data_IF_438192439087
#
_entry.id   IF_438192439087
#
_cell.length_a   1.000
_cell.length_b   1.000
_cell.length_c   1.000
_cell.angle_alpha   90.00
_cell.angle_beta   90.00
_cell.angle_gamma   90.00
#
_symmetry.space_group_name_H-M   'P 1'
#
loop_
_entity.id
_entity.type
_entity.pdbx_description
1 polymer ?
#
# COMPACT_ATOMS: atom_id res chain seq x y z
N UNK A 1 -5.42 4.79 4.63
CA UNK A 1 -6.16 5.90 5.48
C UNK A 1 -5.72 7.15 5.90
N UNK A 2 -6.01 8.68 5.39
CA UNK A 2 -5.72 10.00 5.96
C UNK A 2 -5.28 9.86 7.26
N UNK A 3 -5.94 9.30 8.13
CA UNK A 3 -6.10 9.35 9.36
C UNK A 3 -6.48 11.07 9.48
N UNK A 4 -6.04 11.96 10.17
CA UNK A 4 -6.38 13.43 10.16
C UNK A 4 -5.44 14.16 8.73
N UNK A 5 -5.07 13.88 8.49
CA UNK A 5 -4.66 14.56 6.46
C UNK A 5 -3.82 15.19 6.93
N UNK A 6 -2.40 14.53 7.73
CA UNK A 6 -1.06 15.50 7.67
C UNK A 6 -0.46 14.77 6.50
N UNK A 7 -0.42 13.57 5.84
CA UNK A 7 0.82 13.16 5.00
C UNK A 7 -0.33 13.56 3.41
N UNK A 8 -1.41 13.67 3.86
CA UNK A 8 -2.24 13.68 2.65
C UNK A 8 -2.05 15.22 2.14
N UNK A 9 -1.76 16.23 3.32
CA UNK A 9 -1.42 17.46 2.51
C UNK A 9 -0.12 17.53 1.55
N UNK A 10 0.92 16.89 2.37
CA UNK A 10 1.88 16.90 0.94
C UNK A 10 1.95 15.95 -0.25
N UNK A 11 1.16 15.43 -0.06
CA UNK A 11 0.98 14.61 -1.29
C UNK A 11 0.16 15.27 -2.10
N UNK A 12 -0.93 16.73 -1.84
CA UNK A 12 -1.84 17.26 -2.18
C UNK A 12 -0.67 18.56 -2.90
N UNK A 13 0.22 18.41 -2.24
CA UNK A 13 1.11 19.64 -3.48
C UNK A 13 1.87 18.76 -4.28
N UNK A 14 2.20 17.57 -4.22
CA UNK A 14 3.31 17.14 -4.97
C UNK A 14 2.45 16.41 -6.51
N UNK A 15 0.82 16.20 -6.15
CA UNK A 15 0.25 15.77 -7.19
C UNK A 15 -0.78 16.73 -7.80
N UNK A 16 -1.62 16.32 -8.49
CA UNK A 16 -2.32 16.92 -9.36
C UNK A 16 -3.75 16.53 -8.63
N UNK A 17 -3.59 15.22 -7.97
CA UNK A 17 -5.23 15.14 -7.34
C UNK A 17 -5.04 14.08 -6.24
N UNK A 18 -5.28 14.38 -5.38
CA UNK A 18 -5.62 13.08 -4.48
C UNK A 18 -6.78 12.52 -4.16
N UNK A 19 -6.93 11.02 -3.86
CA UNK A 19 -8.20 10.60 -3.62
C UNK A 19 -7.61 9.72 -1.89
N UNK A 20 -8.88 10.49 -0.92
CA UNK A 20 -7.83 9.74 0.20
C UNK A 20 -8.99 8.83 0.94
N UNK A 21 -8.96 7.68 0.96
CA UNK A 21 -9.80 6.82 1.59
C UNK A 21 -9.94 6.48 3.20
N UNK A 22 -10.86 6.87 3.60
CA UNK A 22 -11.09 6.83 5.16
C UNK A 22 -12.57 6.00 5.74
N UNK A 23 -11.95 4.84 6.29
CA UNK A 23 -12.94 4.56 6.87
C UNK A 23 -13.66 4.66 8.44
N UNK A 24 -12.77 5.44 8.74
CA UNK A 24 -13.57 6.16 10.08
C UNK A 24 -14.32 7.35 9.80
N UNK A 25 -15.74 6.75 10.03
CA UNK A 25 -16.29 8.12 9.68
C UNK A 25 -16.43 10.21 11.01
N UNK A 26 -15.81 9.32 11.64
CA UNK A 26 -15.43 10.51 12.61
C UNK A 26 -14.48 11.35 12.41
N UNK A 27 -13.46 10.84 11.21
CA UNK A 27 -12.60 11.62 10.57
C UNK A 27 -12.74 12.66 9.66
N UNK A 28 -14.43 11.91 9.28
CA UNK A 28 -14.31 12.93 8.07
C UNK A 28 -14.45 14.67 7.92
N UNK A 29 -15.35 14.79 9.16
CA UNK A 29 -15.26 16.22 9.45
C UNK A 29 -14.40 16.81 9.49
N UNK A 30 -13.20 16.26 10.11
CA UNK A 30 -11.61 17.03 10.26
C UNK A 30 -10.99 17.26 9.08
N UNK A 31 -11.19 15.79 8.20
CA UNK A 31 -10.47 16.07 6.45
C UNK A 31 -11.06 17.45 5.97
N UNK A 32 -12.61 17.35 5.82
CA UNK A 32 -13.19 17.96 4.68
C UNK A 32 -13.40 19.43 5.42
N UNK A 33 -13.42 20.01 6.66
CA UNK A 33 -13.73 21.03 7.07
C UNK A 33 -12.24 21.94 8.22
N UNK A 34 -11.10 21.00 8.38
CA UNK A 34 -10.38 21.59 8.70
C UNK A 34 -8.62 21.24 7.77
N UNK A 35 -8.19 20.10 8.04
CA UNK A 35 -7.09 19.71 7.26
C UNK A 35 -7.12 20.05 6.20
N UNK A 36 -8.31 19.30 5.13
CA UNK A 36 -8.09 19.29 3.92
C UNK A 36 -8.62 19.86 3.21
N UNK A 37 -9.86 21.37 3.93
CA UNK A 37 -10.88 22.42 3.50
C UNK A 37 -9.72 23.21 2.35
N UNK A 38 -8.77 23.39 2.50
CA UNK A 38 -7.94 24.96 1.30
C UNK A 38 -7.46 23.60 0.24
N UNK A 39 -7.93 23.01 0.19
CA UNK A 39 -7.57 21.56 -1.11
C UNK A 39 -8.17 20.87 -2.25
N UNK A 40 -8.06 21.85 -3.21
CA UNK A 40 -9.14 21.78 -3.78
C UNK A 40 -8.85 20.77 -4.79
N UNK A 41 -7.22 20.24 -5.17
CA UNK A 41 -7.51 18.86 -5.80
C UNK A 41 -7.01 17.58 -4.63
N UNK A 42 -8.04 17.48 -3.96
CA UNK A 42 -8.49 16.70 -2.60
C UNK A 42 -10.11 16.08 -2.88
N UNK A 43 -9.57 14.83 -2.93
CA UNK A 43 -11.12 13.97 -3.12
C UNK A 43 -11.54 12.77 -1.58
N UNK A 44 -12.19 13.40 -0.59
CA UNK A 44 -12.13 12.40 0.63
C UNK A 44 -13.38 11.02 0.46
N UNK A 45 -13.29 9.99 0.20
CA UNK A 45 -14.37 9.06 0.24
C UNK A 45 -14.06 8.31 1.64
N UNK A 46 -15.16 8.02 2.33
CA UNK A 46 -15.80 7.30 3.45
C UNK A 46 -16.24 6.49 3.00
N UNK A 47 -15.08 5.35 2.83
CA UNK A 47 -14.98 3.69 2.47
C UNK A 47 -14.33 2.79 2.82
N UNK A 48 -14.54 1.76 3.51
CA UNK A 48 -13.71 0.64 3.47
C UNK A 48 -12.71 0.21 2.17
N UNK A 49 -11.71 0.68 2.10
CA UNK A 49 -10.61 0.58 0.89
C UNK A 49 -10.63 -0.78 0.06
N UNK A 50 -11.22 -2.25 0.89
CA UNK A 50 -10.98 -3.31 0.57
C UNK A 50 -12.35 -3.43 -0.79
N UNK A 51 -13.58 -2.54 -0.25
CA UNK A 51 -14.85 -2.60 -0.76
C UNK A 51 -14.70 -1.40 -1.98
N UNK A 52 -13.79 -0.66 -2.45
CA UNK A 52 -13.72 0.60 -3.17
C UNK A 52 -13.08 -0.07 -4.52
N UNK A 53 -13.74 0.19 -5.74
CA UNK A 53 -13.40 0.01 -6.62
C UNK A 53 -12.36 0.65 -7.19
N UNK A 54 -11.01 0.42 -7.33
CA UNK A 54 -9.91 1.43 -7.32
C UNK A 54 -9.88 1.42 -8.96
N UNK A 55 -10.10 0.28 -9.32
CA UNK A 55 -10.12 0.42 -11.06
C UNK A 55 -11.33 1.57 -11.72
N UNK A 56 -12.03 1.57 -11.28
CA UNK A 56 -13.33 2.77 -11.86
C UNK A 56 -13.14 3.82 -11.42
N UNK A 57 -12.53 4.08 -9.94
CA UNK A 57 -12.06 5.13 -9.77
C UNK A 57 -10.51 5.90 -10.72
N UNK A 58 -9.79 4.83 -10.85
CA UNK A 58 -8.67 5.25 -11.78
C UNK A 58 -8.89 5.80 -13.27
N UNK A 59 -10.40 5.34 -13.60
CA UNK A 59 -10.28 5.31 -15.20
C UNK A 59 -11.31 6.83 -14.96
N UNK A 60 -12.24 7.02 -13.88
CA UNK A 60 -12.88 8.72 -13.28
C UNK A 60 -12.24 9.51 -13.50
N UNK A 61 -10.99 9.54 -12.28
CA UNK A 61 -10.22 10.20 -11.89
C UNK A 61 -8.52 11.01 -12.98
N UNK A 62 -7.83 9.59 -13.44
CA UNK A 62 -7.00 9.89 -13.98
C UNK A 62 -7.02 9.06 -15.58
N UNK A 63 -8.23 8.59 -16.22
CA UNK A 63 -8.44 8.36 -17.63
C UNK A 63 -7.76 7.11 -17.55
N UNK A 64 -8.18 6.05 -16.97
CA UNK A 64 -7.51 4.65 -16.94
C UNK A 64 -6.21 4.61 -16.72
N UNK A 65 -5.18 5.54 -16.72
CA UNK A 65 -4.04 5.73 -16.82
C UNK A 65 -3.39 5.15 -15.00
N UNK A 66 -2.20 4.31 -15.60
CA UNK A 66 -1.38 4.31 -13.88
C UNK A 66 -1.43 5.02 -12.73
N UNK A 67 -2.06 4.46 -11.68
CA UNK A 67 -1.56 5.90 -9.87
C UNK A 67 -0.84 5.37 -9.31
N UNK A 68 -0.41 6.24 -8.50
CA UNK A 68 0.71 5.73 -7.23
C UNK A 68 -0.78 5.40 -5.92
N UNK A 69 -0.34 4.54 -5.13
CA UNK A 69 -1.00 4.26 -4.06
C UNK A 69 -0.17 4.52 -2.90
N UNK A 70 -0.34 5.43 -1.82
CA UNK A 70 0.55 5.73 -0.86
C UNK A 70 -0.18 5.33 0.25
N UNK A 71 0.07 4.46 1.45
CA UNK A 71 -0.68 4.41 2.69
C UNK A 71 0.20 3.73 3.86
N UNK A 72 -0.06 4.50 4.87
CA UNK A 72 -0.12 4.31 5.64
C UNK A 72 -0.94 3.38 6.67
N UNK A 73 -0.80 2.15 6.56
CA UNK A 73 -2.14 1.23 7.60
C UNK A 73 -1.52 0.43 8.74
N UNK A 74 -2.50 -0.20 9.26
CA UNK A 74 -2.18 -0.96 10.34
C UNK A 74 -1.26 -2.15 9.99
N UNK A 75 -0.74 -3.20 10.35
CA UNK A 75 0.17 -3.66 9.84
C UNK A 75 -0.03 -4.96 9.35
N UNK A 76 -1.52 -5.56 9.93
CA UNK A 76 -2.42 -6.69 9.73
C UNK A 76 -3.23 -6.78 8.42
N UNK A 77 -3.15 -5.49 7.96
CA UNK A 77 -4.06 -5.26 6.86
C UNK A 77 -3.61 -4.74 5.65
N UNK A 78 -1.98 -4.49 5.62
CA UNK A 78 -1.57 -4.16 4.49
C UNK A 78 -0.93 -4.99 3.45
N UNK A 79 -0.48 -6.39 3.86
CA UNK A 79 -0.26 -7.58 2.72
C UNK A 79 -1.70 -7.86 2.07
N UNK A 80 -2.85 -7.96 2.49
CA UNK A 80 -3.92 -8.26 2.02
C UNK A 80 -3.99 -7.32 0.95
N UNK A 81 -3.96 -5.77 1.32
CA UNK A 81 -4.08 -4.75 0.53
C UNK A 81 -3.47 -4.78 -0.58
N UNK A 82 -1.98 -4.83 -0.45
CA UNK A 82 -1.21 -4.90 -1.77
C UNK A 82 -1.73 -5.97 -2.23
N UNK A 83 -1.82 -7.46 -1.93
CA UNK A 83 -2.19 -8.36 -3.01
C UNK A 83 -3.48 -7.86 -3.82
N UNK A 84 -4.14 -7.75 -2.92
CA UNK A 84 -5.46 -7.20 -3.96
C UNK A 84 -5.59 -6.50 -5.10
N UNK A 85 -4.99 -5.49 -4.68
CA UNK A 85 -4.35 -4.25 -5.74
C UNK A 85 -3.59 -4.82 -6.60
N UNK A 86 -2.60 -5.93 -6.54
CA UNK A 86 -1.93 -6.59 -7.69
C UNK A 86 -2.74 -7.37 -8.36
N UNK A 87 -3.48 -8.74 -7.51
CA UNK A 87 -4.39 -9.62 -8.35
C UNK A 87 -5.18 -9.00 -9.11
N UNK A 88 -6.26 -7.84 -8.70
CA UNK A 88 -7.33 -7.66 -9.68
C UNK A 88 -6.68 -6.66 -10.75
N UNK A 89 -5.51 -6.48 -11.01
CA UNK A 89 -4.82 -5.86 -12.31
C UNK A 89 -5.30 -4.15 -12.20
N UNK A 90 -5.08 -3.83 -11.00
CA UNK A 90 -5.78 -2.41 -10.97
C UNK A 90 -4.40 -1.56 -11.58
N UNK A 91 -4.92 -0.96 -12.20
CA UNK A 91 -3.58 0.58 -13.17
C UNK A 91 -2.89 1.59 -12.00
N UNK A 92 -2.04 0.66 -11.35
CA UNK A 92 -1.25 0.75 -10.19
C UNK A 92 0.14 0.84 -11.04
N UNK A 93 0.64 1.86 -10.50
CA UNK A 93 2.50 2.58 -11.26
C UNK A 93 3.36 1.99 -10.38
N UNK A 94 3.04 2.26 -8.94
CA UNK A 94 3.41 2.12 -7.60
C UNK A 94 2.84 2.08 -6.58
N UNK A 95 3.51 1.33 -5.14
CA UNK A 95 2.89 1.84 -4.18
C UNK A 95 3.71 1.81 -2.84
N UNK A 96 3.68 2.71 -2.23
CA UNK A 96 4.51 3.03 -1.61
C UNK A 96 3.51 3.53 0.26
N UNK A 97 4.78 2.10 1.15
CA UNK A 97 3.88 2.32 2.05
C UNK A 97 4.89 1.81 3.74
N UNK A 98 4.26 2.11 4.94
CA UNK A 98 4.92 1.71 5.70
C UNK A 98 4.74 0.56 6.33
N UNK A 99 5.68 -0.59 6.57
CA UNK A 99 5.51 -1.65 7.29
C UNK A 99 6.32 -1.53 8.13
N UNK A 100 6.66 -2.99 8.98
CA UNK A 100 7.74 -3.20 9.87
C UNK A 100 8.65 -3.62 9.11
N UNK A 101 10.15 -3.24 10.05
CA UNK A 101 11.06 -3.51 8.79
C UNK A 101 11.78 -5.00 8.32
N UNK A 102 11.33 -5.89 9.26
CA UNK A 102 11.32 -7.13 9.22
C UNK A 102 10.53 -7.74 7.60
N UNK A 103 8.77 -6.94 8.11
CA UNK A 103 8.06 -7.74 6.36
C UNK A 103 9.16 -6.62 5.25
N UNK A 104 9.65 -5.50 5.72
CA UNK A 104 10.38 -4.87 4.11
C UNK A 104 11.31 -5.55 3.84
N UNK A 105 12.08 -6.23 4.67
CA UNK A 105 13.37 -6.68 4.58
C UNK A 105 13.18 -8.28 3.75
N UNK A 106 12.35 -9.06 3.88
CA UNK A 106 12.03 -10.30 3.62
C UNK A 106 10.97 -9.78 1.99
N UNK A 107 10.36 -8.72 1.80
CA UNK A 107 9.79 -8.08 0.42
C UNK A 107 10.75 -7.80 -0.38
N UNK A 108 12.48 -7.60 -0.03
CA UNK A 108 13.25 -7.19 -1.05
C UNK A 108 14.72 -8.26 -0.78
N UNK A 109 14.63 -9.33 0.13
CA UNK A 109 15.05 -10.46 -0.23
C UNK A 109 15.03 -11.19 -1.46
N UNK A 110 16.73 -11.94 -2.17
CA UNK A 110 16.16 -12.66 -3.34
C UNK A 110 16.63 -14.03 -2.82
N UNK A 111 16.54 -15.03 -3.43
CA UNK A 111 16.38 -16.72 -3.42
C UNK A 111 17.99 -16.90 -2.89
N UNK A 112 17.75 -17.77 -2.21
CA UNK A 112 18.85 -18.66 -1.43
C UNK A 112 18.85 -18.09 0.12
N UNK A 113 18.12 -16.96 0.60
CA UNK A 113 18.67 -16.62 1.72
C UNK A 113 17.40 -17.27 2.82
N UNK A 114 17.34 -17.17 3.63
CA UNK A 114 16.84 -18.08 5.36
C UNK A 114 15.42 -17.14 4.91
N UNK A 115 15.07 -15.58 4.32
CA UNK A 115 13.85 -14.93 4.54
C UNK A 115 13.17 -15.03 2.97
N UNK A 116 13.61 -15.45 2.55
CA UNK A 116 13.31 -15.86 0.98
C UNK A 116 11.58 -16.59 1.17
N UNK A 117 10.83 -16.16 1.00
CA UNK A 117 9.60 -17.02 1.13
C UNK A 117 8.18 -16.44 0.43
N UNK A 118 7.53 -16.83 0.76
CA UNK A 118 5.85 -17.12 -0.14
C UNK A 118 6.06 -15.17 -0.11
N UNK A 119 5.96 -14.32 0.44
CA UNK A 119 5.80 -12.58 0.61
C UNK A 119 6.99 -12.02 -0.83
N UNK A 120 8.27 -12.94 -0.20
CA UNK A 120 9.21 -12.24 -1.42
C UNK A 120 9.29 -12.59 -3.10
N UNK A 121 8.47 -14.07 -2.56
CA UNK A 121 8.25 -14.32 -3.85
C UNK A 121 6.68 -13.75 -4.84
N UNK A 122 5.61 -13.09 -4.01
CA UNK A 122 4.87 -13.11 -4.79
C UNK A 122 4.71 -11.32 -5.14
N UNK A 123 5.65 -10.50 -3.90
CA UNK A 123 5.95 -9.06 -4.34
C UNK A 123 6.69 -8.82 -5.50
N UNK A 124 7.52 -10.21 -5.69
CA UNK A 124 8.68 -9.69 -6.46
C UNK A 124 8.30 -10.19 -7.84
N UNK A 125 7.17 -11.11 -8.09
CA UNK A 125 6.54 -11.37 -9.14
C UNK A 125 5.57 -10.39 -9.90
N UNK A 126 5.23 -9.84 -9.16
CA UNK A 126 4.37 -8.26 -9.38
C UNK A 126 5.23 -6.95 -9.47
N UNK A 127 6.11 -6.46 -8.59
CA UNK A 127 6.96 -5.09 -8.55
C UNK A 127 8.07 -5.42 -7.93
N UNK A 128 9.30 -4.72 -8.28
CA UNK A 128 10.47 -4.38 -7.95
C UNK A 128 10.14 -3.64 -6.57
N UNK A 129 10.23 -4.01 -5.18
CA UNK A 129 10.71 -3.59 -4.18
C UNK A 129 12.39 -2.89 -3.74
N UNK A 130 11.86 -2.09 -2.99
CA UNK A 130 13.07 -1.08 -2.51
C UNK A 130 12.34 -0.01 -1.47
N UNK A 131 13.50 -0.61 -0.11
CA UNK A 131 13.20 0.44 0.96
C UNK A 131 14.21 1.63 0.63
N UNK A 132 13.06 2.55 1.14
CA UNK A 132 13.40 4.44 0.67
C UNK A 132 13.46 4.74 1.97
N UNK A 133 13.33 4.36 3.13
CA UNK A 133 13.50 5.06 4.35
C UNK A 133 13.39 3.76 6.05
N UNK A 134 14.30 3.92 6.38
CA UNK A 134 14.01 2.99 7.66
C UNK A 134 13.65 4.27 9.08
N UNK A 135 12.32 3.88 9.45
CA UNK A 135 11.81 4.86 10.70
C UNK A 135 11.98 3.75 11.74
N UNK A 136 12.81 4.35 13.12
CA UNK A 136 13.12 4.01 14.19
C UNK A 136 11.68 4.42 15.01
N UNK A 137 11.81 3.20 16.47
CA UNK A 137 10.64 3.16 17.20
C UNK A 137 10.52 4.49 17.90
N UNK A 138 11.23 5.44 18.36
CA UNK A 138 11.27 6.41 18.43
C UNK A 138 10.51 7.34 17.83
N UNK A 139 10.41 7.44 16.45
CA UNK A 139 9.11 8.41 15.88
C UNK A 139 7.69 8.06 16.16
N UNK A 140 7.67 6.77 16.87
CA UNK A 140 5.72 7.24 17.10
C UNK A 140 5.77 7.00 18.52
N UNK A 141 4.53 7.31 18.84
CA UNK A 141 4.22 7.42 19.95
C UNK A 141 2.51 6.59 20.22
N UNK A 142 1.85 5.91 21.03
CA UNK A 142 3.01 5.20 22.24
C UNK A 142 4.39 4.33 21.12
N UNK A 143 5.28 4.13 21.47
CA UNK A 143 6.48 3.75 20.72
C UNK A 143 6.63 2.26 20.47
N UNK A 144 6.71 1.81 19.50
CA UNK A 144 6.67 0.32 19.08
C UNK A 144 8.40 -0.43 19.46
N UNK A 145 7.88 -1.63 19.50
CA UNK A 145 8.96 -2.40 20.01
C UNK A 145 9.88 -2.71 18.66
N UNK A 146 9.36 -2.74 17.91
CA UNK A 146 10.18 -3.00 16.48
C UNK A 146 9.93 -1.45 15.67
N UNK A 147 11.29 -1.56 14.63
CA UNK A 147 11.65 -0.53 13.90
C UNK A 147 10.44 -0.68 12.54
N UNK A 148 10.28 0.25 12.08
CA UNK A 148 9.81 0.04 10.62
C UNK A 148 9.87 0.70 9.43
N UNK A 149 10.29 0.37 7.88
CA UNK A 149 10.61 1.10 6.66
C UNK A 149 9.51 1.20 6.03
N UNK A 150 9.74 2.63 5.33
CA UNK A 150 9.01 2.74 3.91
C UNK A 150 9.27 2.11 3.08
N UNK A 151 8.90 1.15 2.34
CA UNK A 151 9.27 0.45 0.95
C UNK A 151 8.09 1.03 -0.01
N UNK A 152 8.46 0.91 -1.51
CA UNK A 152 8.61 1.41 -2.52
C UNK A 152 8.42 0.26 -3.17
N UNK A 153 7.02 -0.34 -4.09
CA UNK A 153 6.91 -1.23 -4.75
C UNK A 153 6.45 -0.37 -6.31
N UNK A 154 7.12 -0.61 -7.21
CA UNK A 154 7.24 -0.18 -8.18
C UNK A 154 6.43 -1.80 -9.53
N UNK A 155 5.66 -1.16 -10.09
CA UNK A 155 5.04 -2.35 -10.69
C UNK A 155 6.15 -2.28 -12.01
N UNK A 156 6.06 -3.94 -12.37
CA UNK A 156 6.70 -4.44 -13.83
C UNK A 156 5.24 -4.13 -14.82
N UNK A 157 6.09 -3.63 -15.87
CA UNK A 157 5.22 -3.32 -16.95
C UNK A 157 4.58 -4.28 -17.60
N UNK A 158 5.47 -5.31 -17.68
CA UNK A 158 5.17 -6.55 -17.87
C UNK A 158 6.24 -7.92 -16.82
N UNK A 159 5.48 -8.86 -16.37
CA UNK A 159 6.04 -9.88 -15.13
C UNK A 159 7.08 -10.29 -15.93
N UNK A 160 7.93 -10.40 -14.95
CA UNK A 160 9.50 -11.00 -15.69
C UNK A 160 9.69 -11.89 -15.53
N UNK A 161 8.60 -12.93 -15.10
CA UNK A 161 8.62 -14.35 -16.13
C UNK A 161 6.95 -14.93 -16.10
N UNK A 162 7.02 -15.80 -17.65
CA UNK A 162 5.30 -15.75 -17.76
C UNK A 162 5.01 -17.10 -17.01
N UNK A 163 4.01 -17.16 -16.36
CA UNK A 163 3.10 -18.34 -15.88
C UNK A 163 1.92 -18.48 -16.75
N UNK A 164 1.99 -20.06 -17.05
CA UNK A 164 0.46 -20.37 -17.06
C UNK A 164 -1.01 -20.13 -16.46
N UNK A 165 -0.54 -19.90 -14.89
CA UNK A 165 -1.51 -19.68 -14.73
C UNK A 165 -1.14 -18.91 -13.29
N UNK A 166 -1.65 -17.51 -13.29
CA UNK A 166 -0.80 -16.59 -12.30
C UNK A 166 -2.08 -16.93 -11.00
N UNK A 167 -2.98 -17.61 -10.50
CA UNK A 167 -3.56 -17.45 -9.37
C UNK A 167 -2.91 -19.04 -8.52
N UNK A 168 -2.23 -19.26 -8.92
CA UNK A 168 -1.31 -20.68 -7.84
C UNK A 168 -0.04 -19.61 -7.16
N UNK A 169 0.24 -18.55 -7.52
CA UNK A 169 1.20 -18.02 -6.80
C UNK A 169 0.48 -17.13 -5.42
N UNK A 170 -0.46 -16.73 -6.17
CA UNK A 170 -1.55 -16.10 -4.89
C UNK A 170 -1.63 -16.67 -3.45
N UNK A 171 -2.52 -18.17 -4.48
CA UNK A 171 -2.67 -19.55 -3.42
C UNK A 171 -2.23 -19.89 -2.72
N UNK A 172 -1.04 -20.26 -2.72
CA UNK A 172 0.05 -20.56 -2.00
C UNK A 172 0.43 -20.07 -0.50
N UNK A 173 0.06 -18.57 -0.69
CA UNK A 173 0.29 -17.67 0.62
C UNK A 173 -0.78 -17.29 1.16
N UNK A 174 -2.09 -17.52 1.31
CA UNK A 174 -3.35 -17.32 1.82
C UNK A 174 -3.82 -18.42 2.76
N UNK A 175 -2.92 -19.80 2.97
CA UNK A 175 -2.69 -20.95 3.48
C UNK A 175 -2.21 -21.41 4.45
N UNK A 176 -0.77 -20.34 4.71
CA UNK A 176 -0.18 -20.90 5.52
C UNK A 176 -0.70 -19.98 6.70
N UNK A 177 -1.16 -20.86 7.67
CA UNK A 177 -1.65 -21.05 9.19
C UNK A 177 -0.39 -19.64 9.55
N UNK A 178 -1.08 -18.55 9.93
CA UNK A 178 -0.42 -17.73 10.73
C UNK A 178 -0.39 -18.24 12.07
N UNK A 179 0.54 -18.50 12.51
CA UNK A 179 0.72 -18.49 14.25
C UNK A 179 0.42 -17.35 15.14
N UNK A 180 -0.78 -17.65 15.82
CA UNK A 180 -1.05 -16.58 16.33
C UNK A 180 0.39 -16.60 17.96
N UNK A 181 1.10 -15.13 17.89
CA UNK A 181 1.20 -14.32 18.64
C UNK A 181 0.60 -13.18 19.18
#
# INVERSE_FOLDING_TARGET
GPGIGTMTQYLAEAAREVVAVEIDKTLIPILENDTLKDWDNVTVINEDILKVDIAALAQEKNGGKPIKVVANLPYYITTPIIMGLFENHVPISSITIMVQKEVADRMQVGPGTKDYGALSLAVQYYARPQIIANVPPNCFMPRPKVGSAVIQLVRYEEPPVQVDNEKPVSYTHLTLPTTPY
#
